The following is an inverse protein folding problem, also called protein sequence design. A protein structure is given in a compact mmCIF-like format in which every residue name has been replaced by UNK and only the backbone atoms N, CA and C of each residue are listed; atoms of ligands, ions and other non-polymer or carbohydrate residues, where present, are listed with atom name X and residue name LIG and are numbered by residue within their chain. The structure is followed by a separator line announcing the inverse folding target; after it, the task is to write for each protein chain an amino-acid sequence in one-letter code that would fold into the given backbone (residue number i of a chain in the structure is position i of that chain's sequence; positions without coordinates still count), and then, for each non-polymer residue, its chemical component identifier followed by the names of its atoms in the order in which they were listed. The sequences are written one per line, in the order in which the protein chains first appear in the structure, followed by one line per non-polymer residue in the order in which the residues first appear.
data_IF_088730497734
#
_entry.id   IF_088730497734
#
_cell.length_a   1.000
_cell.length_b   1.000
_cell.length_c   1.000
_cell.angle_alpha   90.00
_cell.angle_beta   90.00
_cell.angle_gamma   90.00
#
_symmetry.space_group_name_H-M   'P 1'
#
loop_
_entity.id
_entity.type
_entity.pdbx_description
1 polymer ?
#
# COMPACT_ATOMS: atom_id res chain seq x y z
N UNK A 1 -2.70 -77.03 -38.17
CA UNK A 1 -2.72 -77.12 -36.98
C UNK A 1 -2.05 -75.70 -36.46
N UNK A 2 -2.51 -74.44 -35.86
CA UNK A 2 -1.93 -73.25 -35.35
C UNK A 2 -1.32 -73.39 -34.09
N UNK A 3 0.03 -73.18 -33.71
CA UNK A 3 0.26 -73.00 -32.64
C UNK A 3 1.67 -71.69 -32.58
N UNK A 4 1.33 -70.47 -32.44
CA UNK A 4 2.18 -69.56 -30.89
C UNK A 4 4.27 -69.64 -31.55
N UNK A 5 4.10 -68.31 -31.35
CA UNK A 5 3.95 -67.10 -30.44
C UNK A 5 4.34 -66.03 -30.75
N UNK A 6 3.43 -65.52 -30.13
CA UNK A 6 3.95 -63.63 -30.13
C UNK A 6 4.65 -63.67 -28.93
N UNK A 7 6.16 -63.04 -28.93
CA UNK A 7 7.30 -63.24 -28.00
C UNK A 7 7.73 -61.61 -28.14
N UNK A 8 7.11 -60.37 -28.54
CA UNK A 8 8.16 -59.12 -28.80
C UNK A 8 6.90 -58.15 -28.42
N UNK A 9 6.34 -58.35 -27.17
CA UNK A 9 5.64 -56.60 -27.37
C UNK A 9 5.43 -56.46 -25.68
N UNK A 10 6.71 -57.37 -24.72
CA UNK A 10 6.56 -57.05 -23.17
C UNK A 10 7.97 -55.91 -22.91
N UNK A 11 8.54 -55.82 -23.81
CA UNK A 11 10.14 -54.60 -23.69
C UNK A 11 9.54 -53.19 -23.19
N UNK A 12 8.61 -52.61 -24.81
CA UNK A 12 8.72 -51.45 -25.11
C UNK A 12 8.03 -50.75 -23.75
N UNK A 13 7.06 -51.64 -22.98
CA UNK A 13 6.27 -50.56 -22.17
C UNK A 13 7.00 -50.53 -20.75
N UNK A 14 8.34 -50.79 -20.62
CA UNK A 14 9.27 -50.90 -19.33
C UNK A 14 10.37 -49.22 -19.67
N UNK A 15 10.69 -49.45 -21.02
CA UNK A 15 11.29 -48.51 -21.32
C UNK A 15 10.55 -47.14 -21.43
N UNK A 16 9.25 -47.11 -21.92
CA UNK A 16 8.11 -46.13 -22.06
C UNK A 16 7.84 -45.59 -20.51
N UNK A 17 7.39 -46.22 -19.62
CA UNK A 17 7.67 -46.23 -18.37
C UNK A 17 8.50 -45.76 -17.65
N UNK A 18 9.65 -46.19 -17.40
CA UNK A 18 10.98 -45.22 -17.50
C UNK A 18 11.61 -43.63 -17.71
N UNK A 19 10.78 -43.47 -18.87
CA UNK A 19 10.98 -42.26 -19.80
C UNK A 19 9.87 -41.21 -19.04
N UNK A 20 8.44 -41.49 -18.94
CA UNK A 20 7.65 -40.97 -18.25
C UNK A 20 8.28 -40.56 -16.77
N UNK A 21 8.85 -41.40 -15.94
CA UNK A 21 9.31 -40.86 -14.12
C UNK A 21 10.77 -40.37 -14.88
N UNK A 22 11.41 -40.18 -15.13
CA UNK A 22 12.39 -39.40 -15.72
C UNK A 22 11.98 -37.89 -16.05
N UNK A 23 11.21 -37.64 -16.65
CA UNK A 23 10.44 -36.37 -17.18
C UNK A 23 9.66 -35.76 -16.12
N UNK A 24 8.87 -36.69 -15.30
CA UNK A 24 8.28 -35.96 -14.17
C UNK A 24 9.50 -35.47 -13.04
N UNK A 25 10.69 -36.60 -12.77
CA UNK A 25 11.73 -36.03 -11.73
C UNK A 25 12.00 -34.84 -12.31
N UNK A 26 12.52 -34.19 -14.00
CA UNK A 26 12.97 -33.20 -14.36
C UNK A 26 11.91 -31.66 -14.21
N UNK A 27 10.71 -32.22 -14.25
CA UNK A 27 9.47 -31.51 -13.99
C UNK A 27 9.49 -30.84 -12.46
N UNK A 28 9.76 -32.01 -11.90
CA UNK A 28 10.01 -31.54 -10.11
C UNK A 28 11.28 -30.64 -9.52
N UNK A 29 12.07 -30.74 -10.43
CA UNK A 29 13.44 -29.97 -10.32
C UNK A 29 13.39 -28.40 -10.60
N UNK A 30 12.96 -28.94 -12.09
CA UNK A 30 12.92 -27.28 -12.44
C UNK A 30 11.42 -26.59 -11.38
N UNK A 31 10.36 -27.35 -11.30
CA UNK A 31 9.99 -26.62 -10.28
C UNK A 31 10.28 -25.76 -8.85
N UNK A 32 11.37 -27.00 -8.46
CA UNK A 32 12.48 -26.90 -7.39
C UNK A 32 13.39 -25.06 -7.82
N UNK A 33 13.47 -24.88 -8.87
CA UNK A 33 14.57 -24.08 -9.17
C UNK A 33 13.79 -22.70 -9.55
N UNK A 34 12.41 -22.57 -10.21
CA UNK A 34 11.99 -21.83 -10.03
C UNK A 34 11.72 -21.30 -8.41
N UNK A 35 11.08 -22.19 -7.63
CA UNK A 35 10.64 -21.95 -6.46
C UNK A 35 12.36 -21.22 -5.40
N UNK A 36 12.91 -21.15 -6.00
CA UNK A 36 14.47 -21.02 -5.03
C UNK A 36 14.89 -19.25 -5.88
N UNK A 37 14.67 -19.41 -7.15
CA UNK A 37 14.72 -18.08 -8.06
C UNK A 37 13.45 -16.84 -7.37
N UNK A 38 12.39 -17.48 -7.14
CA UNK A 38 11.49 -16.59 -6.47
C UNK A 38 11.71 -16.10 -4.90
N UNK A 39 12.61 -17.10 -4.71
CA UNK A 39 13.16 -17.25 -2.84
C UNK A 39 13.87 -15.56 -3.15
N UNK A 40 14.93 -15.66 -4.05
CA UNK A 40 16.42 -15.00 -4.08
C UNK A 40 15.61 -13.91 -4.56
N UNK A 41 14.73 -13.40 -5.08
CA UNK A 41 14.08 -12.42 -5.88
C UNK A 41 13.36 -11.80 -4.67
N UNK A 42 13.10 -12.17 -3.85
CA UNK A 42 12.31 -12.31 -2.64
C UNK A 42 13.61 -11.33 -1.22
N UNK A 43 14.28 -12.12 -1.28
CA UNK A 43 15.48 -11.65 -0.51
C UNK A 43 16.25 -10.32 -1.16
N UNK A 44 16.48 -10.56 -2.32
CA UNK A 44 17.24 -9.14 -3.26
C UNK A 44 16.44 -8.10 -2.83
N UNK A 45 15.05 -8.14 -3.08
CA UNK A 45 13.74 -6.70 -2.77
C UNK A 45 14.16 -6.46 -0.85
N UNK A 46 13.91 -7.54 -0.39
CA UNK A 46 14.23 -7.35 0.99
C UNK A 46 15.41 -6.51 1.61
N UNK A 47 16.48 -6.72 0.67
CA UNK A 47 17.66 -6.12 1.31
C UNK A 47 17.97 -4.95 0.80
N UNK A 48 17.31 -4.15 -0.44
CA UNK A 48 17.15 -3.54 -1.01
C UNK A 48 16.20 -2.22 -0.19
N UNK A 49 15.06 -2.80 0.03
CA UNK A 49 14.11 -2.13 1.57
C UNK A 49 14.77 -2.03 2.70
N UNK A 50 16.02 -2.94 3.11
CA UNK A 50 16.88 -2.63 4.34
C UNK A 50 17.92 -1.50 4.42
N UNK A 51 18.38 -1.47 3.01
CA UNK A 51 19.13 -0.65 2.39
C UNK A 51 18.73 0.81 2.53
N UNK A 52 17.53 1.11 1.65
CA UNK A 52 16.84 2.23 2.23
C UNK A 52 16.77 2.84 3.45
N UNK A 53 16.01 1.87 4.07
CA UNK A 53 15.39 2.24 5.56
C UNK A 53 16.45 3.02 6.22
N UNK A 54 17.92 2.15 6.33
CA UNK A 54 19.72 2.59 6.64
C UNK A 54 19.68 3.51 6.22
N UNK A 55 19.44 4.36 4.75
CA UNK A 55 19.68 5.44 4.50
C UNK A 55 18.54 6.90 5.19
N UNK A 56 17.47 5.99 4.96
CA UNK A 56 16.99 6.98 5.62
C UNK A 56 17.10 7.51 7.27
N UNK A 57 17.31 6.00 7.94
CA UNK A 57 17.77 6.72 9.47
C UNK A 57 18.49 7.35 9.45
N UNK A 58 19.58 7.44 8.31
CA UNK A 58 20.96 8.06 8.34
C UNK A 58 20.59 9.60 7.62
N UNK A 59 19.96 9.58 7.07
CA UNK A 59 19.31 11.03 6.73
C UNK A 59 18.77 12.01 7.94
N UNK A 60 17.97 11.23 9.09
CA UNK A 60 16.89 11.74 9.46
C UNK A 60 17.82 11.99 11.10
N UNK A 61 18.55 11.07 11.20
CA UNK A 61 20.08 11.48 12.15
C UNK A 61 21.19 12.39 11.89
N UNK A 62 20.82 12.67 10.66
CA UNK A 62 21.45 14.41 10.40
C UNK A 62 20.86 14.97 10.38
N UNK A 63 19.72 14.90 10.47
CA UNK A 63 18.44 16.14 10.84
C UNK A 63 18.30 16.49 9.27
N UNK A 64 17.70 15.76 7.94
CA UNK A 64 17.11 15.94 6.95
C UNK A 64 15.79 15.33 7.13
N UNK A 65 15.13 16.46 6.89
CA UNK A 65 13.66 15.61 6.34
C UNK A 65 13.45 14.78 5.74
N UNK A 66 12.62 13.67 5.99
CA UNK A 66 12.88 12.27 4.95
C UNK A 66 11.32 12.16 4.73
N UNK A 67 10.19 13.26 5.29
CA UNK A 67 8.63 13.06 4.84
C UNK A 67 8.08 12.72 3.39
N UNK A 68 9.20 13.40 2.60
CA UNK A 68 8.64 13.81 1.12
C UNK A 68 9.34 12.37 0.41
N UNK A 69 9.84 11.43 1.13
CA UNK A 69 10.15 10.49 0.18
C UNK A 69 9.21 8.79 0.16
N UNK A 70 8.27 9.32 1.12
CA UNK A 70 7.15 8.53 1.13
C UNK A 70 7.58 7.30 2.34
N UNK A 71 9.04 7.34 2.14
CA UNK A 71 9.37 6.48 2.77
C UNK A 71 8.97 6.06 4.69
N UNK A 72 7.62 5.64 4.90
CA UNK A 72 7.11 5.05 6.37
C UNK A 72 8.62 4.85 7.28
N UNK A 73 9.48 5.65 7.84
CA UNK A 73 10.40 4.73 8.49
C UNK A 73 9.77 3.87 9.50
N UNK A 74 10.59 2.69 9.45
CA UNK A 74 9.74 1.29 10.75
C UNK A 74 9.95 1.80 12.07
N UNK A 75 9.38 2.65 12.37
CA UNK A 75 9.02 3.30 13.74
C UNK A 75 10.03 2.07 14.85
N UNK A 76 11.01 2.81 14.88
CA UNK A 76 11.64 2.31 15.89
C UNK A 76 11.15 2.58 17.10
N UNK A 77 10.85 1.66 17.91
CA UNK A 77 10.14 1.33 19.51
C UNK A 77 11.30 2.00 20.53
N UNK A 78 10.77 3.48 20.22
CA UNK A 78 11.04 4.27 21.20
C UNK A 78 9.73 3.51 22.27
N UNK A 79 10.27 2.77 23.23
CA UNK A 79 9.89 2.83 24.32
C UNK A 79 9.73 3.42 25.28
N UNK A 80 9.24 4.50 25.31
CA UNK A 80 9.22 5.74 26.21
C UNK A 80 7.70 5.88 26.45
N UNK A 81 7.61 4.90 27.34
CA UNK A 81 6.08 4.83 28.38
C UNK A 81 6.28 6.00 29.29
N UNK A 82 5.13 6.67 28.35
CA UNK A 82 4.24 8.09 29.46
C UNK A 82 3.09 7.48 28.86
N UNK A 83 2.00 7.23 29.38
CA UNK A 83 0.71 7.33 29.34
C UNK A 83 0.44 8.85 29.40
N UNK A 84 -0.20 9.27 28.76
CA UNK A 84 -1.06 10.80 28.50
C UNK A 84 -1.55 10.56 28.00
N UNK A 85 -3.31 10.56 28.12
CA UNK A 85 -4.68 11.04 27.74
C UNK A 85 -4.46 11.11 26.51
N UNK A 86 -5.19 10.60 25.53
CA UNK A 86 -6.10 11.25 24.78
C UNK A 86 -6.58 12.99 24.92
N UNK A 87 -5.82 13.45 24.85
CA UNK A 87 -6.11 15.29 25.36
C UNK A 87 -6.67 15.57 24.13
N UNK A 88 -7.78 15.26 23.29
CA UNK A 88 -8.12 16.34 22.26
C UNK A 88 -7.96 18.00 22.51
N UNK A 89 -6.64 18.14 21.67
CA UNK A 89 -6.23 19.45 21.40
C UNK A 89 -6.64 20.10 20.63
N UNK A 90 -8.25 20.56 21.05
CA UNK A 90 -8.70 21.64 20.40
C UNK A 90 -7.88 23.10 20.25
N UNK A 91 -7.59 22.92 19.22
CA UNK A 91 -7.02 24.95 19.05
C UNK A 91 -8.01 25.02 18.03
N UNK A 92 -9.04 25.92 19.16
CA UNK A 92 -9.87 26.95 18.76
C UNK A 92 -9.55 27.46 18.13
N UNK A 93 -9.12 27.79 16.58
CA UNK A 93 -8.26 28.99 15.68
C UNK A 93 -10.03 29.33 14.92
N UNK A 94 -10.47 30.65 15.85
CA UNK A 94 -11.60 30.95 15.40
C UNK A 94 -12.42 30.96 13.94
N UNK A 95 -11.21 31.45 13.28
CA UNK A 95 -11.69 31.40 11.82
C UNK A 95 -10.66 30.48 11.29
N UNK A 96 -10.33 29.65 11.12
CA UNK A 96 -9.32 28.46 10.16
C UNK A 96 -9.96 28.08 9.51
N UNK A 97 -9.91 28.23 8.10
CA UNK A 97 -10.79 27.63 6.55
C UNK A 97 -10.50 26.31 6.89
N UNK A 98 -11.39 25.77 7.05
CA UNK A 98 -11.39 23.86 6.93
C UNK A 98 -10.35 23.32 6.20
N UNK A 99 -9.60 22.41 6.56
CA UNK A 99 -8.87 21.80 5.84
C UNK A 99 -9.62 20.06 5.65
N UNK A 100 -8.98 19.81 4.32
CA UNK A 100 -9.07 18.36 3.45
C UNK A 100 -8.07 17.45 4.08
N UNK A 101 -9.44 16.40 4.42
CA UNK A 101 -8.14 15.03 5.06
C UNK A 101 -8.07 14.59 4.41
N UNK A 102 -9.47 13.77 3.72
CA UNK A 102 -9.49 12.70 2.86
C UNK A 102 -11.13 12.90 1.66
N UNK A 103 -10.54 12.35 0.52
CA UNK A 103 -11.59 12.70 -0.77
C UNK A 103 -12.00 11.02 -0.84
N UNK A 104 -13.14 10.86 -0.40
CA UNK A 104 -13.78 9.54 -0.73
C UNK A 104 -14.84 9.19 -1.51
N UNK A 105 -15.16 9.36 -2.48
CA UNK A 105 -16.07 9.10 -4.00
C UNK A 105 -16.36 10.51 -4.00
N UNK A 106 -17.52 10.99 -3.29
CA UNK A 106 -18.35 12.46 -4.05
C UNK A 106 -18.54 13.03 -2.33
N UNK A 107 -17.51 12.73 -1.43
CA UNK A 107 -17.32 13.21 -0.22
C UNK A 107 -16.30 13.76 0.25
N UNK A 108 -16.10 14.60 1.04
CA UNK A 108 -14.31 15.42 1.28
C UNK A 108 -15.05 14.87 3.13
N UNK A 109 -14.29 14.90 3.57
CA UNK A 109 -13.63 14.81 5.22
C UNK A 109 -12.71 16.09 5.18
N UNK A 110 -13.61 16.90 6.08
CA UNK A 110 -12.71 18.25 6.50
C UNK A 110 -12.88 18.13 8.09
N UNK A 111 -11.59 18.72 8.12
CA UNK A 111 -10.95 19.19 9.59
C UNK A 111 -11.48 20.62 10.22
N UNK A 112 -12.72 20.64 11.07
CA UNK A 112 -13.21 21.27 11.48
C UNK A 112 -12.79 22.01 12.82
N UNK A 113 -13.19 23.26 13.64
CA UNK A 113 -13.37 23.20 14.89
C UNK A 113 -13.68 22.71 15.29
N UNK A 114 -15.10 22.31 15.25
CA UNK A 114 -15.92 21.36 15.93
C UNK A 114 -15.88 19.97 15.99
N UNK A 115 -14.60 19.42 14.88
CA UNK A 115 -13.80 18.19 14.79
C UNK A 115 -14.16 17.73 13.19
N UNK A 116 -13.87 16.53 13.15
CA UNK A 116 -13.83 16.05 11.51
C UNK A 116 -15.64 15.99 11.58
N UNK A 117 -15.42 16.58 10.02
CA UNK A 117 -17.18 16.56 9.52
C UNK A 117 -16.46 16.33 8.11
N UNK A 118 -17.78 15.22 7.59
CA UNK A 118 -17.69 14.61 6.37
C UNK A 118 -18.81 15.75 5.65
N UNK A 119 -18.66 16.57 4.21
CA UNK A 119 -19.64 16.96 3.77
C UNK A 119 -19.06 16.42 1.90
N UNK A 120 -20.95 16.93 2.00
CA UNK A 120 -20.91 16.20 0.17
C UNK A 120 -21.03 17.60 -1.02
N UNK A 121 -21.21 17.74 -1.93
CA UNK A 121 -21.64 18.63 -2.69
C UNK A 121 -22.35 19.42 -2.70
N UNK A 122 -22.70 21.25 -2.49
CA UNK A 122 -24.07 21.46 -1.95
C UNK A 122 -24.26 21.16 -0.64
N UNK A 123 -23.73 21.08 0.23
CA UNK A 123 -23.85 21.06 1.93
C UNK A 123 -23.37 22.51 2.35
N UNK A 124 -23.21 22.62 3.61
CA UNK A 124 -22.90 23.62 4.48
C UNK A 124 -21.79 23.10 5.82
N UNK A 125 -21.11 23.02 5.93
CA UNK A 125 -20.18 22.57 7.02
C UNK A 125 -20.73 23.37 8.13
N UNK A 126 -20.11 22.96 9.28
CA UNK A 126 -19.76 24.26 10.74
C UNK A 126 -18.84 25.28 10.32
N UNK A 127 -19.28 26.22 10.12
CA UNK A 127 -18.50 27.40 10.62
C UNK A 127 -18.55 28.09 8.90
N UNK A 128 -19.89 27.72 8.64
CA UNK A 128 -20.46 28.57 7.25
C UNK A 128 -20.12 28.18 5.84
N UNK A 129 -19.17 27.01 5.82
CA UNK A 129 -18.37 26.80 4.54
C UNK A 129 -19.64 26.43 3.57
N UNK A 130 -19.68 26.54 2.44
CA UNK A 130 -20.65 25.79 1.40
C UNK A 130 -19.58 24.89 0.79
N UNK A 131 -19.45 23.62 0.77
CA UNK A 131 -18.69 22.62 -0.44
C UNK A 131 -19.58 23.04 -1.92
N UNK A 132 -19.07 23.54 -2.83
CA UNK A 132 -19.48 23.90 -4.26
C UNK A 132 -18.74 23.05 -5.31
N UNK A 133 -17.53 22.12 -5.24
CA UNK A 133 -17.14 21.19 -5.86
C UNK A 133 -16.27 20.28 -5.01
N UNK A 134 -16.40 19.11 -5.11
CA UNK A 134 -15.16 18.24 -5.11
C UNK A 134 -13.94 17.41 -6.13
N UNK A 135 -12.96 17.70 -5.98
CA UNK A 135 -12.67 16.95 -7.58
C UNK A 135 -11.18 16.36 -6.76
N UNK A 136 -10.94 15.00 -6.89
CA UNK A 136 -9.70 14.64 -6.72
C UNK A 136 -8.58 14.83 -7.40
N UNK A 137 -8.29 15.47 -8.49
CA UNK A 137 -7.57 16.04 -9.32
C UNK A 137 -7.41 17.71 -8.81
N UNK A 138 -8.39 18.34 -8.64
CA UNK A 138 -8.44 20.31 -8.59
C UNK A 138 -8.44 20.08 -6.71
N UNK A 139 -9.05 19.58 -6.56
CA UNK A 139 -9.17 19.41 -4.68
C UNK A 139 -10.80 20.07 -4.32
N UNK A 140 -10.71 20.45 -3.21
CA UNK A 140 -12.04 21.07 -3.00
C UNK A 140 -12.38 22.84 -2.93
N UNK A 141 -13.57 22.61 -3.48
CA UNK A 141 -14.20 24.19 -3.77
C UNK A 141 -14.98 24.73 -2.10
N UNK A 142 -14.73 25.66 -1.65
CA UNK A 142 -15.38 25.71 -0.46
C UNK A 142 -15.87 27.62 -1.11
N UNK A 143 -17.10 27.59 -0.26
CA UNK A 143 -17.51 29.12 -0.36
C UNK A 143 -18.25 29.64 0.86
N UNK A 144 -17.74 31.07 1.55
CA UNK A 144 -18.30 31.33 2.56
C UNK A 144 -18.09 32.91 2.22
N UNK A 145 -19.70 33.64 2.53
CA UNK A 145 -19.77 34.83 2.46
C UNK A 145 -19.16 35.87 1.21
N UNK A 146 -19.77 34.74 -0.01
CA UNK A 146 -19.01 35.56 -1.33
C UNK A 146 -17.80 35.35 -1.69
N UNK A 147 -16.63 34.12 -0.31
CA UNK A 147 -15.36 34.54 -0.83
C UNK A 147 -15.31 33.26 -1.19
N UNK A 148 -14.77 32.59 -2.13
CA UNK A 148 -13.84 31.25 -3.01
C UNK A 148 -12.75 31.16 -2.23
N UNK A 149 -12.56 30.03 -1.85
CA UNK A 149 -11.52 28.90 -0.91
C UNK A 149 -11.34 27.30 -2.04
N UNK A 150 -10.21 27.50 -2.75
CA UNK A 150 -9.62 26.33 -3.20
C UNK A 150 -8.87 25.97 -2.55
N UNK A 151 -8.58 24.26 -2.10
CA UNK A 151 -8.60 23.67 -1.02
C UNK A 151 -7.60 22.63 -2.00
N UNK A 152 -6.01 22.63 -2.33
CA UNK A 152 -5.35 21.88 -2.93
C UNK A 152 -5.55 20.50 -1.68
N UNK A 153 -5.58 19.62 -2.64
CA UNK A 153 -4.93 17.95 -1.42
C UNK A 153 -3.57 18.42 -2.29
N UNK A 154 -2.46 18.09 -0.82
CA UNK A 154 -1.29 18.09 -0.87
C UNK A 154 -1.25 16.74 -0.32
N UNK A 155 -1.14 15.32 -0.93
CA UNK A 155 -0.49 13.89 -0.88
C UNK A 155 -0.24 13.77 -0.19
#
# INVERSE_FOLDING_TARGET
MKRYIVLGLMGVSVLAQAEMDGSKILMEEAERAKEVQRLEYQAELLKQRAEIAKYVEEIQKYGGDVSDLGVQAPASASKSSSTDKQASAKSKKKDAVPKVLHIENDRAAFDTQDGKVFGKVGQTLPGGYRVVAISMRDGVRLHKDGMRYDIDIVW
#
